data_IF_666913126492
#
_entry.id   IF_666913126492
#
_cell.length_a   1.000
_cell.length_b   1.000
_cell.length_c   1.000
_cell.angle_alpha   90.00
_cell.angle_beta   90.00
_cell.angle_gamma   90.00
#
_symmetry.space_group_name_H-M   'P 1'
#
loop_
_entity.id
_entity.type
_entity.pdbx_description
1 polymer ?
#
# COMPACT_ATOMS: atom_id res chain seq x y z
N UNK A 1 7.69 -14.20 -15.18
CA UNK A 1 6.88 -14.40 -14.03
C UNK A 1 6.66 -14.35 -11.98
N UNK A 2 7.25 -12.81 -11.94
CA UNK A 2 7.24 -13.05 -10.34
C UNK A 2 5.57 -13.23 -10.35
N UNK A 3 5.32 -14.23 -8.84
CA UNK A 3 4.63 -14.83 -8.49
C UNK A 3 3.67 -13.43 -7.53
N UNK A 4 2.73 -13.13 -7.93
CA UNK A 4 1.61 -12.83 -6.66
C UNK A 4 1.97 -13.02 -5.50
N UNK A 5 2.44 -11.61 -4.16
CA UNK A 5 2.70 -12.19 -3.11
C UNK A 5 1.49 -12.90 -2.66
N UNK A 6 1.72 -13.65 -1.63
CA UNK A 6 0.33 -14.69 -0.85
C UNK A 6 -0.04 -14.14 -0.17
N UNK A 7 -0.72 -13.97 0.42
CA UNK A 7 -1.94 -13.61 1.68
C UNK A 7 -2.06 -12.08 1.88
N UNK A 8 -1.60 -11.43 0.59
CA UNK A 8 -1.76 -9.59 1.14
C UNK A 8 -3.06 -9.27 -0.64
N UNK A 9 -3.10 -8.53 -0.61
CA UNK A 9 -3.67 -7.14 -1.75
C UNK A 9 -2.18 -7.48 -2.64
N UNK A 10 -2.30 -7.42 -4.08
CA UNK A 10 -1.29 -6.78 -4.61
C UNK A 10 -2.06 -6.10 -6.44
N UNK A 11 -1.79 -4.74 -6.40
CA UNK A 11 -2.39 -4.63 -7.66
C UNK A 11 -1.46 -4.46 -8.89
N UNK A 12 -2.52 -5.31 -10.05
CA UNK A 12 -2.24 -6.07 -11.42
C UNK A 12 -2.22 -5.07 -12.48
N UNK A 13 -1.04 -4.11 -12.52
CA UNK A 13 -0.90 -3.23 -14.07
C UNK A 13 -1.96 -3.90 -15.27
N UNK A 14 -1.31 -4.68 -15.41
CA UNK A 14 -1.75 -5.56 -17.09
C UNK A 14 -3.35 -5.54 -16.47
N UNK A 15 -3.96 -6.21 -15.67
CA UNK A 15 -5.27 -6.04 -15.62
C UNK A 15 -5.97 -4.84 -14.86
N UNK A 16 -5.48 -4.02 -14.82
CA UNK A 16 -6.13 -2.72 -13.50
C UNK A 16 -6.64 -3.13 -12.83
N UNK A 17 -6.43 -4.03 -11.85
CA UNK A 17 -7.03 -4.51 -11.16
C UNK A 17 -6.62 -5.04 -9.45
N UNK A 18 -7.30 -4.69 -8.39
CA UNK A 18 -6.47 -5.16 -7.49
C UNK A 18 -7.04 -7.05 -7.46
N UNK A 19 -5.69 -7.85 -6.91
CA UNK A 19 -5.84 -9.12 -6.58
C UNK A 19 -5.22 -9.30 -5.30
N UNK A 20 -5.73 -10.20 -4.45
CA UNK A 20 -5.35 -11.14 -3.57
C UNK A 20 -5.49 -12.70 -3.46
N UNK A 21 -4.17 -13.04 -3.20
CA UNK A 21 -3.91 -14.28 -3.57
C UNK A 21 -3.75 -15.35 -2.49
N UNK A 22 -4.17 -16.36 -2.37
CA UNK A 22 -4.14 -17.02 -1.06
C UNK A 22 -3.96 -18.91 -1.43
N UNK A 23 -3.40 -19.29 -0.41
CA UNK A 23 -3.00 -20.74 -0.98
C UNK A 23 -3.77 -21.41 -0.06
N UNK A 24 -4.42 -22.41 -0.82
CA UNK A 24 -5.49 -23.47 0.00
C UNK A 24 -5.67 -25.06 -0.61
N UNK A 25 -4.98 -25.73 0.36
CA UNK A 25 -4.96 -26.97 -0.46
C UNK A 25 -3.79 -27.52 -1.08
N UNK A 26 -2.96 -26.56 -1.90
CA UNK A 26 -1.99 -26.71 -2.59
C UNK A 26 -2.36 -25.85 -3.95
N UNK A 27 -3.58 -25.13 -3.96
CA UNK A 27 -3.88 -24.59 -5.12
C UNK A 27 -3.82 -22.93 -4.56
N UNK A 28 -3.44 -22.16 -5.92
CA UNK A 28 -4.00 -20.48 -5.43
C UNK A 28 -5.41 -20.28 -5.81
N UNK A 29 -5.65 -19.65 -4.92
CA UNK A 29 -6.85 -19.04 -5.06
C UNK A 29 -6.88 -17.35 -5.54
N UNK A 30 -7.66 -16.46 -6.24
CA UNK A 30 -7.28 -15.18 -6.86
C UNK A 30 -8.71 -14.58 -6.53
N UNK A 31 -9.09 -13.38 -5.58
CA UNK A 31 -9.86 -12.69 -5.59
C UNK A 31 -9.60 -11.32 -6.27
N UNK A 32 -10.61 -11.03 -7.15
CA UNK A 32 -9.92 -9.77 -7.76
C UNK A 32 -11.08 -8.81 -7.02
N UNK A 33 -11.21 -7.27 -7.75
CA UNK A 33 -11.82 -6.17 -7.28
C UNK A 33 -11.53 -5.43 -8.00
N UNK A 34 -12.05 -3.89 -8.35
CA UNK A 34 -11.51 -2.81 -8.78
C UNK A 34 -11.71 -1.95 -7.91
N UNK A 35 -12.21 -1.86 -6.81
CA UNK A 35 -11.68 -0.60 -5.52
C UNK A 35 -10.71 -0.98 -5.17
N UNK A 36 -10.14 0.12 -4.41
CA UNK A 36 -8.80 -0.54 -3.25
C UNK A 36 -9.25 -0.79 -2.45
N UNK A 37 -8.65 -1.91 -1.77
CA UNK A 37 -9.02 -2.47 -0.69
C UNK A 37 -8.71 -1.56 0.44
N UNK A 38 -9.38 -1.78 1.64
CA UNK A 38 -9.16 -1.01 2.85
C UNK A 38 -8.02 -0.50 3.45
N UNK A 39 -7.29 -1.80 2.94
CA UNK A 39 -5.59 -1.18 3.89
C UNK A 39 -5.12 0.09 2.71
N UNK A 40 -4.98 -0.19 1.64
CA UNK A 40 -4.26 0.60 0.71
C UNK A 40 -4.87 1.96 1.08
N UNK A 41 -6.56 2.29 0.85
CA UNK A 41 -7.21 3.44 1.33
C UNK A 41 -6.65 4.37 2.88
N UNK A 42 -6.53 3.36 3.75
CA UNK A 42 -6.18 3.66 5.33
C UNK A 42 -4.70 4.12 4.83
N UNK A 43 -4.02 3.82 4.23
CA UNK A 43 -2.84 4.06 4.06
C UNK A 43 -2.64 5.36 3.01
N UNK A 44 -3.93 5.64 1.70
CA UNK A 44 -3.91 6.99 1.81
C UNK A 44 -3.88 8.19 2.40
N UNK A 45 -4.62 7.67 3.29
CA UNK A 45 -5.67 8.51 4.22
C UNK A 45 -4.44 9.09 4.98
N UNK A 46 -3.82 8.28 5.78
CA UNK A 46 -2.30 8.23 6.68
C UNK A 46 -1.58 9.62 6.00
N UNK A 47 -0.78 9.40 4.44
CA UNK A 47 -0.23 10.03 3.67
C UNK A 47 -0.73 11.94 4.17
N UNK A 48 -1.66 11.43 3.88
CA UNK A 48 -2.91 13.12 3.60
C UNK A 48 -2.54 13.47 5.13
N UNK A 49 -3.09 12.88 5.92
CA UNK A 49 -2.77 13.44 7.41
C UNK A 49 -1.34 13.97 7.80
N UNK A 50 -0.31 13.51 7.81
CA UNK A 50 1.07 13.51 7.43
C UNK A 50 1.05 14.87 6.79
N UNK A 51 0.55 15.15 5.72
CA UNK A 51 1.49 15.95 4.80
C UNK A 51 0.57 17.50 5.35
N UNK A 52 -0.73 17.19 5.65
CA UNK A 52 -1.38 17.89 6.99
C UNK A 52 -0.96 18.79 7.76
N UNK A 53 -0.20 18.22 8.72
CA UNK A 53 0.99 17.74 9.45
C UNK A 53 2.15 18.78 9.83
N UNK A 54 2.54 18.49 8.10
CA UNK A 54 3.79 18.97 8.06
C UNK A 54 3.51 20.14 7.37
N UNK A 55 2.82 20.64 6.71
CA UNK A 55 2.36 22.01 6.08
C UNK A 55 2.47 22.97 7.17
N UNK A 56 1.46 22.70 8.49
CA UNK A 56 1.57 23.05 9.74
C UNK A 56 2.32 23.45 10.74
N UNK A 57 3.66 22.58 10.85
CA UNK A 57 5.02 21.99 11.61
C UNK A 57 6.17 23.11 11.62
N UNK A 58 6.14 24.12 12.77
CA UNK A 58 7.65 24.58 12.17
C UNK A 58 8.62 24.14 13.10
N UNK A 59 8.46 22.85 13.89
CA UNK A 59 9.14 22.43 14.55
C UNK A 59 10.24 21.29 13.61
N UNK A 60 11.00 21.67 14.12
CA UNK A 60 12.14 20.48 12.67
C UNK A 60 12.77 18.84 13.22
N UNK A 61 12.30 19.18 14.24
CA UNK A 61 12.01 17.27 15.02
C UNK A 61 10.80 16.89 14.80
N UNK A 62 9.74 17.37 15.28
CA UNK A 62 8.36 17.01 14.35
C UNK A 62 8.09 16.61 13.09
N UNK A 63 9.11 17.49 12.16
CA UNK A 63 9.10 17.39 10.88
C UNK A 63 9.75 16.20 10.00
N UNK A 64 11.14 15.76 11.21
CA UNK A 64 11.62 14.94 10.66
C UNK A 64 11.10 13.77 11.04
N UNK A 65 10.29 13.25 12.16
CA UNK A 65 9.63 12.59 12.40
C UNK A 65 8.35 12.25 11.37
N UNK A 66 7.95 13.13 11.53
CA UNK A 66 6.66 12.87 9.99
C UNK A 66 6.89 12.36 8.69
N UNK A 67 7.95 13.15 8.26
CA UNK A 67 9.00 12.51 7.13
C UNK A 67 9.60 11.03 7.38
N UNK A 68 9.65 10.70 8.51
CA UNK A 68 10.27 9.05 8.59
C UNK A 68 8.33 8.40 8.50
N UNK A 69 7.61 8.73 9.41
CA UNK A 69 6.72 8.33 9.27
C UNK A 69 5.69 7.86 7.64
N UNK A 70 5.78 8.97 7.14
CA UNK A 70 5.71 9.06 5.76
C UNK A 70 6.57 8.22 4.54
N UNK A 71 7.71 7.88 5.08
CA UNK A 71 8.41 6.94 4.45
C UNK A 71 8.28 5.69 4.29
N UNK A 72 8.00 5.31 5.57
CA UNK A 72 7.30 3.75 6.06
C UNK A 72 6.28 3.53 5.40
N UNK A 73 5.34 4.17 5.56
CA UNK A 73 3.90 4.24 5.35
C UNK A 73 4.30 4.32 3.45
N UNK A 74 4.89 4.77 2.79
CA UNK A 74 5.64 4.84 1.09
C UNK A 74 5.81 3.51 0.78
N UNK A 75 6.79 3.05 1.60
CA UNK A 75 6.99 1.55 1.75
C UNK A 75 6.37 0.32 1.80
N UNK A 76 5.00 0.29 2.51
CA UNK A 76 4.11 -0.66 2.79
C UNK A 76 3.32 0.00 1.24
N UNK A 77 3.32 1.12 0.58
CA UNK A 77 2.38 0.93 -0.60
C UNK A 77 3.19 0.19 -2.00
N UNK A 78 4.56 0.60 -1.67
CA UNK A 78 5.30 0.13 -2.65
C UNK A 78 5.43 -1.15 -2.36
N UNK A 79 5.21 -1.86 -1.91
CA UNK A 79 5.27 -3.50 -1.40
C UNK A 79 3.90 -4.17 -1.96
N UNK A 80 2.75 -3.20 -1.97
CA UNK A 80 1.22 -3.55 -2.46
C UNK A 80 1.41 -3.75 -4.41
N UNK A 81 2.04 -2.56 -4.31
CA UNK A 81 2.46 -2.30 -6.26
C UNK A 81 3.42 -3.11 -6.41
N UNK A 82 2.87 -4.35 -7.40
CA UNK A 82 4.26 -4.71 -8.36
C UNK A 82 4.46 -4.33 -9.95
N UNK A 83 5.71 -3.72 -9.24
CA UNK A 83 5.90 -3.04 -11.13
C UNK A 83 6.61 -4.67 -11.79
N UNK A 84 6.10 -4.89 -13.37
CA UNK A 84 6.70 -5.46 -14.61
C UNK A 84 7.14 -6.76 -14.15
#
# INVERSE_FOLDING_TARGET
>A
MRKYTLNRWNFSDKAGKWVYVTKEKGKRKYIYQLEPPDEFIKLTYKIKEINEKLVASEEEEEIERLYSEMMEISKKMQAIKMEK
#
